data_IF_312299433404
#
_entry.id   IF_312299433404
#
_cell.length_a   1.000
_cell.length_b   1.000
_cell.length_c   1.000
_cell.angle_alpha   90.00
_cell.angle_beta   90.00
_cell.angle_gamma   90.00
#
_symmetry.space_group_name_H-M   'P 1'
#
loop_
_entity.id
_entity.type
_entity.pdbx_description
1 polymer ?
#
# COMPACT_ATOMS: atom_id res chain seq x y z
N UNK A 1 6.99 10.26 -24.92
CA UNK A 1 6.79 9.29 -23.56
C UNK A 1 6.81 10.10 -22.01
N UNK A 2 5.41 10.16 -22.24
CA UNK A 2 4.67 10.68 -20.50
C UNK A 2 3.51 10.04 -20.28
N UNK A 3 3.28 8.95 -20.77
CA UNK A 3 2.05 7.81 -20.06
C UNK A 3 2.61 7.26 -18.99
N UNK A 4 3.72 6.54 -18.76
CA UNK A 4 3.71 5.70 -18.05
C UNK A 4 3.50 6.11 -16.19
N UNK A 5 3.65 7.56 -16.07
CA UNK A 5 3.67 7.99 -14.49
C UNK A 5 2.21 8.43 -14.68
N UNK A 6 1.51 8.33 -15.14
CA UNK A 6 0.54 8.75 -14.51
C UNK A 6 -0.55 7.32 -14.42
N UNK A 7 -0.38 6.17 -15.11
CA UNK A 7 -0.66 4.80 -14.39
C UNK A 7 -0.48 4.50 -13.18
N UNK A 8 0.87 4.78 -12.62
CA UNK A 8 1.08 4.14 -11.34
C UNK A 8 0.77 5.14 -10.49
N UNK A 9 0.04 6.11 -10.33
CA UNK A 9 -0.02 7.15 -9.51
C UNK A 9 -1.96 6.71 -9.10
N UNK A 10 -2.57 6.17 -10.04
CA UNK A 10 -3.67 5.88 -10.10
C UNK A 10 -4.19 4.32 -9.78
N UNK A 11 -2.89 3.46 -10.14
CA UNK A 11 -3.17 2.46 -9.19
C UNK A 11 -2.32 2.34 -7.81
N UNK A 12 -1.95 2.85 -7.45
CA UNK A 12 -2.07 3.52 -5.78
C UNK A 12 -3.03 3.93 -5.30
N UNK A 13 -3.86 4.65 -6.31
CA UNK A 13 -5.46 5.30 -5.45
C UNK A 13 -5.90 4.20 -5.30
N UNK A 14 -6.44 3.16 -6.55
CA UNK A 14 -6.92 2.52 -6.54
C UNK A 14 -6.56 1.13 -5.91
N UNK A 15 -5.62 0.76 -5.20
CA UNK A 15 -5.11 -0.26 -3.96
C UNK A 15 -5.27 0.34 -2.97
N UNK A 16 -4.92 1.76 -2.42
CA UNK A 16 -5.96 2.62 -1.41
C UNK A 16 -7.08 1.83 -0.80
N UNK A 17 -7.89 2.17 -1.87
CA UNK A 17 -9.76 2.51 -2.26
C UNK A 17 -9.94 0.91 -1.76
N UNK A 18 -9.53 -0.32 -2.57
CA UNK A 18 -9.48 -1.33 -2.24
C UNK A 18 -9.31 -1.82 -0.55
N UNK A 19 -8.08 -1.48 -0.17
CA UNK A 19 -8.03 -2.14 0.82
C UNK A 19 -8.84 -1.01 2.31
N UNK A 20 -9.06 -0.25 1.77
CA UNK A 20 -10.14 0.83 2.69
C UNK A 20 -11.76 -0.06 2.72
N UNK A 21 -11.77 -0.11 1.23
CA UNK A 21 -13.42 -0.79 1.18
C UNK A 21 -13.70 -2.49 1.26
N UNK A 22 -12.38 -3.21 1.08
CA UNK A 22 -12.64 -4.53 0.92
C UNK A 22 -12.93 -4.57 2.74
N UNK A 23 -14.25 -6.01 2.57
CA UNK A 23 -14.78 -6.66 3.57
C UNK A 23 -13.58 -7.25 4.43
N UNK A 24 -12.69 -7.71 3.97
CA UNK A 24 -11.55 -8.50 4.03
C UNK A 24 -10.46 -7.56 4.99
N UNK A 25 -10.63 -7.44 5.88
CA UNK A 25 -9.36 -7.47 6.83
C UNK A 25 -7.71 -8.23 6.77
N UNK A 26 -7.19 -6.84 6.11
CA UNK A 26 -5.98 -7.45 6.17
C UNK A 26 -5.17 -7.11 7.42
N UNK A 27 -3.98 -8.04 7.74
CA UNK A 27 -3.13 -7.48 9.30
C UNK A 27 -2.12 -6.32 8.92
N UNK A 28 -2.36 -5.05 9.01
CA UNK A 28 -1.72 -4.19 8.39
C UNK A 28 -0.32 -3.96 9.43
N UNK A 29 -0.40 -4.33 10.38
CA UNK A 29 0.73 -4.34 11.22
C UNK A 29 1.62 -5.23 10.43
N UNK A 30 1.47 -6.56 9.91
CA UNK A 30 2.47 -7.72 8.96
C UNK A 30 2.48 -6.56 7.85
N UNK A 31 1.86 -6.23 6.99
CA UNK A 31 2.34 -5.35 6.13
C UNK A 31 2.90 -4.07 6.31
N UNK A 32 2.95 -3.27 7.18
CA UNK A 32 4.19 -2.64 7.63
C UNK A 32 5.12 -2.76 7.82
N UNK A 33 5.43 -4.11 8.44
CA UNK A 33 6.15 -4.75 8.75
C UNK A 33 7.63 -5.49 7.40
N UNK A 34 6.80 -5.51 6.61
CA UNK A 34 7.24 -5.84 4.87
C UNK A 34 7.40 -5.12 3.99
N UNK A 35 7.09 -3.57 4.33
CA UNK A 35 7.48 -2.61 3.94
C UNK A 35 8.52 -1.91 4.54
N UNK A 36 8.66 -2.23 6.05
CA UNK A 36 9.94 -1.32 6.56
C UNK A 36 11.30 -2.35 6.26
N UNK A 37 10.90 -4.01 5.96
CA UNK A 37 11.72 -4.33 6.12
C UNK A 37 12.65 -4.25 4.26
N UNK A 38 11.92 -4.00 3.58
CA UNK A 38 12.53 -3.54 2.03
C UNK A 38 12.45 -1.97 1.54
N UNK A 39 12.61 -1.14 3.44
CA UNK A 39 13.03 -0.08 3.20
C UNK A 39 12.10 0.85 2.24
N UNK A 40 11.06 0.88 2.10
CA UNK A 40 9.78 1.65 1.74
C UNK A 40 9.60 2.76 2.57
N UNK A 41 9.38 1.95 3.66
CA UNK A 41 9.23 3.20 5.35
C UNK A 41 10.39 3.53 5.65
N UNK A 42 10.51 4.32 6.56
CA UNK A 42 11.90 5.09 7.39
C UNK A 42 11.13 4.43 8.95
N UNK A 43 11.89 4.64 9.45
CA UNK A 43 11.62 4.29 10.71
C UNK A 43 10.56 5.09 11.59
N UNK A 44 10.23 6.59 11.21
CA UNK A 44 9.66 7.67 11.53
C UNK A 44 8.21 7.18 11.03
N UNK A 45 8.10 7.15 9.74
CA UNK A 45 6.99 6.21 9.07
C UNK A 45 5.84 5.50 9.66
N UNK A 46 7.12 4.41 9.82
CA UNK A 46 6.68 3.07 10.91
C UNK A 46 5.92 3.24 11.87
N UNK A 47 6.86 4.25 12.47
CA UNK A 47 6.49 4.57 14.15
C UNK A 47 4.93 5.09 13.83
N UNK A 48 4.88 6.21 12.89
CA UNK A 48 3.31 7.01 13.08
C UNK A 48 2.24 5.87 12.60
N UNK A 49 2.65 5.09 11.93
CA UNK A 49 1.82 3.99 10.75
C UNK A 49 1.14 3.31 11.98
N UNK A 50 1.98 2.74 12.76
CA UNK A 50 1.87 1.82 14.02
C UNK A 50 0.88 2.41 15.21
N UNK A 51 1.17 3.61 15.28
CA UNK A 51 0.20 4.75 16.17
C UNK A 51 -1.28 4.73 15.60
N UNK A 52 -1.51 4.90 14.46
CA UNK A 52 -2.79 4.60 13.91
C UNK A 52 -3.51 3.39 14.89
N UNK A 53 -4.69 3.65 15.71
CA UNK A 53 -6.11 2.49 15.91
C UNK A 53 -6.62 1.91 15.03
N UNK A 54 -7.40 3.12 14.28
CA UNK A 54 -8.15 2.55 13.08
C UNK A 54 -7.65 2.08 11.81
N UNK A 55 -8.40 1.16 11.75
CA UNK A 55 -7.63 0.28 10.30
C UNK A 55 -7.88 1.46 8.99
N UNK A 56 -8.69 2.22 8.72
CA UNK A 56 -8.43 3.31 7.90
C UNK A 56 -7.57 4.12 8.15
N UNK A 57 -7.40 4.99 9.12
CA UNK A 57 -6.18 5.94 9.36
C UNK A 57 -5.04 5.44 9.16
N UNK A 58 -5.04 4.12 9.38
CA UNK A 58 -3.48 3.29 9.01
C UNK A 58 -3.40 3.06 7.78
N UNK A 59 -4.26 2.48 7.11
CA UNK A 59 -4.29 2.85 5.60
C UNK A 59 -4.00 4.05 4.89
N UNK A 60 -4.67 5.16 5.31
CA UNK A 60 -4.40 6.13 4.98
C UNK A 60 -3.06 6.90 5.06
N UNK A 61 -2.66 6.38 6.18
CA UNK A 61 -1.11 6.94 6.60
C UNK A 61 0.12 5.90 5.92
N UNK A 62 -0.23 4.75 5.59
CA UNK A 62 0.67 4.13 4.54
C UNK A 62 0.17 4.71 3.22
N UNK A 63 -0.64 5.02 2.98
CA UNK A 63 -0.70 5.30 1.24
C UNK A 63 -0.23 7.08 1.13
N UNK A 64 -0.63 8.03 1.92
CA UNK A 64 0.04 9.42 2.39
C UNK A 64 1.84 8.96 2.07
N UNK A 65 2.69 7.96 2.66
CA UNK A 65 4.06 7.63 2.33
C UNK A 65 4.69 7.22 0.48
N UNK A 66 3.43 6.60 0.64
CA UNK A 66 3.70 5.53 -0.70
C UNK A 66 3.26 6.51 -1.73
N UNK A 67 2.27 7.50 -1.87
CA UNK A 67 2.43 8.95 -2.66
C UNK A 67 3.09 9.74 -2.93
N UNK A 68 3.74 9.89 -1.95
CA UNK A 68 5.15 10.75 -2.49
C UNK A 68 5.94 10.37 -3.71
N UNK A 69 7.06 11.68 -3.78
CA UNK A 69 7.27 11.56 -5.17
C UNK A 69 8.33 10.49 -5.50
N UNK A 70 8.40 8.96 -5.20
CA UNK A 70 8.29 7.84 -5.68
C UNK A 70 7.72 6.72 -6.35
N UNK A 71 6.00 7.53 -6.24
CA UNK A 71 4.88 6.54 -6.59
C UNK A 71 5.40 5.45 -7.48
N UNK A 72 6.04 5.45 -8.59
CA UNK A 72 6.54 4.09 -9.60
C UNK A 72 7.11 2.80 -8.83
N UNK A 73 8.14 3.01 -7.67
CA UNK A 73 8.55 1.64 -7.16
C UNK A 73 7.53 1.18 -6.55
N UNK A 74 6.45 2.47 -5.93
CA UNK A 74 6.08 1.76 -4.27
C UNK A 74 4.82 0.82 -5.10
N UNK A 75 4.22 0.82 -5.64
CA UNK A 75 3.10 0.14 -6.40
C UNK A 75 3.48 -0.77 -6.64
N UNK A 76 4.78 -1.40 -6.63
CA UNK A 76 5.50 -2.97 -7.36
C UNK A 76 5.46 -3.50 -5.61
N UNK A 77 6.09 -2.35 -4.82
CA UNK A 77 5.87 -3.17 -3.48
C UNK A 77 5.02 -3.56 -2.64
N UNK A 78 3.91 -2.69 -3.13
CA UNK A 78 2.22 -2.90 -2.54
C UNK A 78 1.90 -4.16 -3.08
N UNK A 79 1.62 -4.39 -4.49
CA UNK A 79 1.73 -6.43 -5.00
C UNK A 79 2.58 -7.40 -4.09
N UNK A 80 4.00 -7.31 -3.94
CA UNK A 80 5.02 -7.57 -3.75
C UNK A 80 4.55 -8.28 -2.53
N UNK A 81 4.09 -7.20 -1.33
CA UNK A 81 4.12 -7.45 0.04
C UNK A 81 2.56 -7.68 -0.04
N UNK A 82 1.33 -7.80 -0.61
CA UNK A 82 0.00 -9.20 -0.54
C UNK A 82 0.50 -10.16 -1.42
N UNK A 83 1.74 -10.37 -2.33
CA UNK A 83 1.88 -11.37 -2.11
C UNK A 83 2.34 -12.44 -1.57
N UNK A 84 3.36 -11.64 -0.49
CA UNK A 84 4.18 -12.35 0.65
C UNK A 84 2.92 -12.88 1.83
N UNK A 85 2.20 -11.81 1.82
CA UNK A 85 0.86 -11.98 3.07
C UNK A 85 0.09 -12.88 2.15
N UNK A 86 0.18 -13.91 1.21
CA UNK A 86 -1.09 -14.31 0.56
C UNK A 86 -2.49 -14.02 -0.15
N UNK A 87 -2.07 -12.31 -0.20
CA UNK A 87 -3.56 -12.03 -0.57
C UNK A 87 -3.41 -11.49 -1.90
N UNK A 88 -3.91 -12.82 -2.93
CA UNK A 88 -3.74 -13.02 -4.26
C UNK A 88 -5.48 -12.59 -4.57
N UNK A 89 -6.15 -12.55 -3.75
CA UNK A 89 -7.90 -12.37 -4.06
C UNK A 89 -8.26 -10.57 -3.51
N UNK A 90 -7.09 -10.01 -3.25
CA UNK A 90 -6.32 -8.44 -3.24
C UNK A 90 -6.34 -7.96 -4.31
N UNK A 91 -4.88 -8.79 -4.75
CA UNK A 91 -4.19 -8.14 -5.79
C UNK A 91 -5.14 -8.40 -7.30
N UNK A 92 -5.77 -9.30 -7.73
CA UNK A 92 -6.88 -9.39 -8.58
C UNK A 92 -7.62 -8.09 -8.21
N UNK A 93 -8.97 -7.54 -7.52
CA UNK A 93 -9.10 -6.71 -7.13
C UNK A 93 -8.76 -5.09 -7.48
N UNK A 94 -7.22 -5.19 -7.06
CA UNK A 94 -6.83 -4.19 -7.24
C UNK A 94 -6.32 -4.00 -8.86
N UNK A 95 -5.74 -4.80 -9.40
CA UNK A 95 -5.64 -5.36 -10.94
C UNK A 95 -7.03 -5.49 -11.57
N UNK A 96 -8.22 -5.31 -11.46
CA UNK A 96 -9.08 -5.54 -12.15
C UNK A 96 -9.26 -4.65 -13.36
N UNK A 97 -9.62 -4.66 -14.29
CA UNK A 97 -9.77 -3.43 -15.09
C UNK A 97 -11.07 -2.33 -15.03
#
# INVERSE_FOLDING_TARGET
MRAANVDHLEDLRRAKDVLKDTQVIINLDRFVDILARRRVLSVIDEREIRGKKAYRDKIEAIFEVLLGERADDQYGHIIETLREMDRSDIIEKIQEP
#
